data_IF_515583407720
#
_entry.id   IF_515583407720
#
_cell.length_a   1.000
_cell.length_b   1.000
_cell.length_c   1.000
_cell.angle_alpha   90.00
_cell.angle_beta   90.00
_cell.angle_gamma   90.00
#
_symmetry.space_group_name_H-M   'P 1'
#
loop_
_entity.id
_entity.type
_entity.pdbx_description
1 polymer ?
#
# COMPACT_ATOMS: atom_id res chain seq x y z
N UNK A 1 -30.25 55.80 2.11
CA UNK A 1 -29.93 55.47 1.79
C UNK A 1 -30.81 54.51 0.88
N UNK A 2 -31.08 54.71 0.01
CA UNK A 2 -32.21 53.38 -1.10
C UNK A 2 -31.22 52.24 -1.18
N UNK A 3 -31.87 51.13 -1.26
CA UNK A 3 -30.68 49.92 -2.14
C UNK A 3 -30.05 50.27 -2.96
N UNK A 4 -30.67 50.83 -4.11
CA UNK A 4 -30.11 51.21 -5.77
C UNK A 4 -28.67 52.15 -5.49
N UNK A 5 -28.73 52.68 -4.06
CA UNK A 5 -27.90 53.73 -4.31
C UNK A 5 -26.25 52.83 -4.15
N UNK A 6 -26.72 51.59 -2.80
CA UNK A 6 -25.50 51.02 -2.13
C UNK A 6 -25.57 49.72 -3.78
N UNK A 7 -26.30 49.32 -4.44
CA UNK A 7 -25.86 49.02 -5.29
C UNK A 7 -24.72 49.26 -6.44
N UNK A 8 -25.17 50.80 -6.84
CA UNK A 8 -24.21 51.71 -7.60
C UNK A 8 -23.01 52.11 -6.47
N UNK A 9 -22.81 51.90 -6.03
CA UNK A 9 -21.54 52.33 -4.66
C UNK A 9 -20.87 51.11 -4.47
N UNK A 10 -21.13 49.91 -4.83
CA UNK A 10 -20.07 48.30 -4.60
C UNK A 10 -19.95 48.48 -5.92
N UNK A 11 -20.78 48.63 -7.45
CA UNK A 11 -20.14 48.29 -8.77
C UNK A 11 -19.02 49.36 -8.66
N UNK A 12 -19.38 50.27 -8.35
CA UNK A 12 -18.03 51.42 -8.69
C UNK A 12 -16.78 51.20 -7.60
N UNK A 13 -16.85 50.72 -6.58
CA UNK A 13 -15.96 49.84 -6.09
C UNK A 13 -15.17 48.77 -6.79
N UNK A 14 -16.06 47.81 -7.32
CA UNK A 14 -15.69 46.60 -8.04
C UNK A 14 -14.70 47.19 -9.45
N UNK A 15 -15.52 48.14 -10.17
CA UNK A 15 -14.75 48.60 -11.38
C UNK A 15 -13.42 49.50 -10.78
N UNK A 16 -13.29 50.28 -9.93
CA UNK A 16 -11.80 50.76 -9.01
C UNK A 16 -10.91 49.38 -8.60
N UNK A 17 -11.26 48.37 -8.13
CA UNK A 17 -9.89 47.34 -7.90
C UNK A 17 -9.81 46.84 -9.33
N UNK A 18 -10.81 46.37 -10.65
CA UNK A 18 -10.30 45.98 -11.94
C UNK A 18 -9.46 46.80 -12.14
N UNK A 19 -9.50 48.13 -12.40
CA UNK A 19 -8.52 49.32 -13.41
C UNK A 19 -7.41 49.58 -12.07
N UNK A 20 -7.13 49.10 -11.17
CA UNK A 20 -5.71 48.95 -10.65
C UNK A 20 -4.90 48.14 -11.29
N UNK A 21 -3.61 48.83 -12.20
CA UNK A 21 -2.57 47.58 -12.23
C UNK A 21 -2.23 46.87 -11.64
N UNK A 22 -2.40 45.35 -11.54
CA UNK A 22 -1.60 44.21 -11.06
C UNK A 22 -0.21 44.67 -10.79
N UNK A 23 -0.33 45.57 -9.03
CA UNK A 23 1.10 45.24 -9.22
C UNK A 23 1.33 43.97 -8.50
N UNK A 24 2.36 43.47 -9.33
CA UNK A 24 3.18 42.16 -9.52
C UNK A 24 3.71 42.13 -7.86
N UNK A 25 3.17 41.89 -6.68
CA UNK A 25 3.78 42.14 -5.63
C UNK A 25 4.16 40.45 -5.38
N UNK A 26 5.65 40.55 -5.86
CA UNK A 26 7.19 39.80 -5.57
C UNK A 26 6.73 39.64 -4.15
N UNK A 27 6.00 38.54 -4.21
CA UNK A 27 5.91 37.74 -2.99
C UNK A 27 7.33 37.83 -2.40
N UNK A 28 7.42 38.20 -1.10
CA UNK A 28 8.67 38.51 -0.33
C UNK A 28 9.46 37.06 -0.20
N UNK A 29 10.82 37.55 -0.23
CA UNK A 29 11.91 36.35 -0.49
C UNK A 29 12.07 35.07 0.63
N UNK A 30 11.51 35.26 1.51
CA UNK A 30 11.06 34.76 2.93
C UNK A 30 9.80 33.64 2.65
N UNK A 31 9.14 33.90 1.64
CA UNK A 31 7.76 33.03 1.14
C UNK A 31 8.27 32.01 -0.02
N UNK A 32 9.20 32.40 -0.60
CA UNK A 32 9.84 32.27 -1.73
C UNK A 32 10.75 30.96 -0.90
N UNK A 33 11.69 31.11 -0.14
CA UNK A 33 12.44 30.18 0.27
C UNK A 33 11.75 29.25 1.46
N UNK A 34 10.85 29.57 1.51
CA UNK A 34 10.06 28.23 2.55
C UNK A 34 8.94 27.29 1.60
N UNK A 35 9.55 27.77 0.20
CA UNK A 35 8.58 26.71 -1.18
C UNK A 35 10.34 25.85 -1.42
N UNK A 36 11.29 26.46 -0.90
CA UNK A 36 12.31 25.38 -1.34
C UNK A 36 12.85 24.63 0.21
N UNK A 37 12.97 24.75 0.91
CA UNK A 37 13.39 24.14 2.07
C UNK A 37 12.34 22.87 2.60
N UNK A 38 11.84 22.00 1.71
CA UNK A 38 12.11 20.76 1.70
C UNK A 38 12.64 19.89 2.77
N UNK A 39 12.82 20.57 4.26
CA UNK A 39 13.08 19.83 5.16
C UNK A 39 12.80 18.61 5.30
N UNK A 40 13.73 17.75 5.85
CA UNK A 40 13.49 16.19 5.55
C UNK A 40 12.32 15.77 6.05
N UNK A 41 11.58 16.24 6.84
CA UNK A 41 10.35 15.51 6.97
C UNK A 41 9.29 16.10 5.88
N UNK A 42 9.53 17.04 5.22
CA UNK A 42 8.32 17.05 3.87
C UNK A 42 8.40 15.90 2.99
N UNK A 43 9.57 15.55 2.89
CA UNK A 43 10.19 14.83 1.57
C UNK A 43 10.05 13.14 2.24
N UNK A 44 9.95 13.19 3.61
CA UNK A 44 9.34 12.06 4.31
C UNK A 44 7.73 12.00 4.55
N UNK A 45 7.31 12.56 4.62
CA UNK A 45 5.40 13.05 3.98
C UNK A 45 5.60 12.42 2.43
N UNK A 46 5.65 13.41 1.76
CA UNK A 46 5.89 13.07 -0.16
C UNK A 46 6.15 11.53 -0.56
N UNK A 47 7.29 10.75 0.35
CA UNK A 47 7.46 9.46 0.10
C UNK A 47 6.45 9.15 0.79
N UNK A 48 6.17 8.89 1.79
CA UNK A 48 4.80 8.13 2.49
C UNK A 48 3.62 7.92 1.78
N UNK A 49 3.38 9.51 1.70
CA UNK A 49 1.97 9.44 0.56
C UNK A 49 2.11 8.92 -0.38
N UNK A 50 3.15 9.07 -1.81
CA UNK A 50 3.26 8.05 -2.44
C UNK A 50 3.45 6.27 -2.33
N UNK A 51 4.37 6.42 -1.44
CA UNK A 51 4.03 4.82 -1.12
C UNK A 51 2.43 4.07 -0.72
N UNK A 52 1.74 4.93 -0.27
CA UNK A 52 0.05 4.65 0.22
C UNK A 52 -0.55 4.71 -1.16
N UNK A 53 -0.30 5.54 -2.54
CA UNK A 53 -0.59 5.61 -3.51
C UNK A 53 -0.19 4.26 -4.01
N UNK A 54 0.65 3.95 -4.29
CA UNK A 54 1.72 2.86 -5.19
C UNK A 54 1.19 1.31 -4.34
N UNK A 55 1.01 1.51 -3.32
CA UNK A 55 0.19 0.11 -2.37
C UNK A 55 -1.47 0.30 -2.37
N UNK A 56 -2.29 0.92 -2.16
CA UNK A 56 -3.34 1.18 -3.20
C UNK A 56 -3.71 0.14 -4.36
N UNK A 57 -3.06 0.98 -5.15
CA UNK A 57 -3.03 0.42 -6.51
C UNK A 57 -2.66 -0.88 -6.79
N UNK A 58 -1.51 -1.39 -6.16
CA UNK A 58 -1.16 -2.57 -5.61
C UNK A 58 -2.18 -3.37 -5.46
N UNK A 59 -2.35 -3.43 -4.40
CA UNK A 59 -3.90 -3.98 -3.95
C UNK A 59 -4.80 -4.27 -4.46
N UNK A 60 -5.34 -3.48 -5.19
CA UNK A 60 -6.66 -3.27 -6.47
C UNK A 60 -6.30 -4.10 -6.98
N UNK A 61 -4.47 -4.15 -7.89
CA UNK A 61 -3.98 -5.19 -8.88
C UNK A 61 -3.99 -6.41 -8.61
N UNK A 62 -3.52 -6.95 -7.02
CA UNK A 62 -3.43 -8.10 -6.63
C UNK A 62 -5.00 -8.73 -6.09
N UNK A 63 -5.76 -7.94 -5.31
CA UNK A 63 -7.31 -8.50 -4.91
C UNK A 63 -8.27 -8.90 -5.96
N UNK A 64 -7.82 -8.69 -7.81
CA UNK A 64 -8.28 -8.80 -8.48
C UNK A 64 -7.71 -9.73 -9.82
N UNK A 65 -6.46 -10.41 -9.22
CA UNK A 65 -5.83 -11.64 -9.96
C UNK A 65 -6.56 -13.02 -9.31
N UNK A 66 -6.43 -13.78 -10.33
CA UNK A 66 -6.32 -15.40 -9.49
C UNK A 66 -5.38 -15.10 -8.16
N UNK A 67 -5.52 -16.07 -7.66
CA UNK A 67 -5.31 -16.76 -6.15
C UNK A 67 -5.50 -18.63 -5.89
N UNK A 68 -3.94 -18.87 -5.72
CA UNK A 68 -4.45 -19.88 -5.36
C UNK A 68 -4.53 -20.54 -3.51
N UNK A 69 -5.12 -21.43 -3.30
CA UNK A 69 -5.28 -21.77 -1.83
C UNK A 69 -4.01 -22.85 -1.37
N UNK A 70 -3.07 -22.51 -0.72
CA UNK A 70 -2.22 -23.30 -0.52
C UNK A 70 -2.10 -23.65 1.39
N UNK A 71 -2.19 -24.68 1.68
CA UNK A 71 -2.16 -25.20 3.30
C UNK A 71 -2.96 -24.17 4.12
N UNK A 72 -4.01 -23.55 3.47
CA UNK A 72 -5.33 -23.16 4.35
C UNK A 72 -4.97 -21.78 3.82
N UNK A 73 -3.62 -21.04 3.35
CA UNK A 73 -3.44 -19.65 3.45
C UNK A 73 -3.34 -19.35 1.38
N UNK A 74 -4.38 -18.34 1.42
CA UNK A 74 -4.63 -17.99 -0.53
C UNK A 74 -3.24 -16.97 -0.67
N UNK A 75 -2.96 -17.35 -1.90
CA UNK A 75 -1.12 -16.77 -2.19
C UNK A 75 -1.24 -16.26 -3.95
N UNK A 76 -0.85 -15.27 -4.45
CA UNK A 76 -0.83 -15.30 -6.21
C UNK A 76 -0.24 -16.46 -6.69
N UNK A 77 -0.35 -16.40 -8.02
CA UNK A 77 0.45 -18.02 -8.77
C UNK A 77 1.60 -17.76 -8.87
N UNK A 78 2.14 -16.67 -8.89
CA UNK A 78 3.57 -16.38 -8.98
C UNK A 78 4.48 -16.55 -7.36
N UNK A 79 3.97 -16.36 -6.52
CA UNK A 79 3.87 -16.88 -4.65
C UNK A 79 4.19 -18.66 -5.34
N UNK A 80 2.89 -18.96 -5.50
CA UNK A 80 3.02 -20.15 -5.42
C UNK A 80 4.04 -21.32 -6.15
N UNK A 81 4.13 -20.35 -6.90
CA UNK A 81 5.26 -21.20 -8.35
C UNK A 81 6.28 -21.13 -7.62
N UNK A 82 6.89 -19.66 -6.75
CA UNK A 82 7.91 -19.80 -6.02
C UNK A 82 8.17 -20.62 -4.95
N UNK A 83 7.11 -20.73 -4.38
CA UNK A 83 6.75 -21.60 -2.55
C UNK A 83 7.40 -23.06 -3.26
N UNK A 84 6.98 -23.67 -4.60
CA UNK A 84 7.36 -24.83 -5.08
C UNK A 84 8.79 -25.04 -5.26
N UNK A 85 9.18 -23.88 -5.95
CA UNK A 85 10.69 -24.13 -6.76
C UNK A 85 11.74 -23.98 -5.15
N UNK A 86 10.85 -23.41 -3.44
CA UNK A 86 11.89 -23.70 -2.68
C UNK A 86 11.57 -24.83 -1.91
N UNK A 87 10.69 -25.70 -2.46
CA UNK A 87 10.89 -26.75 -1.89
C UNK A 87 11.66 -27.91 -2.25
N UNK A 88 12.50 -28.11 -1.56
CA UNK A 88 13.56 -28.86 -0.87
C UNK A 88 13.29 -30.40 -0.97
N UNK A 89 13.80 -31.05 -1.70
CA UNK A 89 13.63 -32.38 -1.87
C UNK A 89 13.58 -32.60 -0.16
N UNK A 90 12.57 -33.42 0.08
CA UNK A 90 12.30 -34.19 1.60
C UNK A 90 14.02 -35.23 1.71
N UNK A 91 14.52 -35.17 2.70
CA UNK A 91 15.27 -36.18 2.52
C UNK A 91 14.52 -37.61 2.93
N UNK A 92 15.48 -38.46 2.29
CA UNK A 92 14.69 -39.72 1.69
C UNK A 92 14.33 -40.41 3.45
N UNK A 93 13.14 -41.13 3.56
CA UNK A 93 12.78 -41.19 4.83
C UNK A 93 14.08 -42.42 5.36
N UNK A 94 14.73 -42.47 6.65
CA UNK A 94 15.41 -43.96 7.10
C UNK A 94 14.96 -45.25 7.24
N UNK A 95 15.34 -46.10 6.49
CA UNK A 95 14.83 -47.87 6.21
C UNK A 95 14.89 -48.02 7.35
N UNK A 96 15.92 -47.71 8.57
CA UNK A 96 15.77 -48.21 9.85
C UNK A 96 14.25 -47.81 10.83
N UNK A 97 14.19 -46.53 10.36
CA UNK A 97 13.00 -46.25 11.31
C UNK A 97 11.55 -46.87 10.45
N UNK A 98 11.50 -46.91 9.12
CA UNK A 98 10.42 -47.77 8.63
C UNK A 98 10.25 -48.83 9.27
N UNK A 99 11.21 -49.81 9.13
CA UNK A 99 11.21 -50.74 9.67
C UNK A 99 10.35 -51.18 11.07
N UNK A 100 11.24 -50.29 12.05
CA UNK A 100 10.74 -49.96 13.54
C UNK A 100 9.16 -50.06 13.49
N UNK A 101 9.03 -48.82 12.32
CA UNK A 101 7.01 -48.50 12.85
C UNK A 101 6.26 -49.36 12.22
N UNK A 102 6.97 -50.29 11.16
CA UNK A 102 6.38 -51.55 10.56
C UNK A 102 6.09 -52.38 12.07
N UNK A 103 7.14 -52.52 12.68
CA UNK A 103 6.83 -54.43 13.53
C UNK A 103 6.15 -53.08 14.90
N UNK A 104 6.49 -51.90 15.23
CA UNK A 104 5.35 -51.18 15.87
C UNK A 104 3.99 -51.61 15.51
N UNK A 105 3.34 -51.15 14.63
CA UNK A 105 2.30 -51.25 14.14
C UNK A 105 1.37 -52.94 13.88
N UNK A 106 2.58 -53.78 14.13
CA UNK A 106 2.55 -55.53 13.69
C UNK A 106 1.93 -55.63 15.58
N UNK A 107 3.17 -55.23 16.13
CA UNK A 107 2.77 -55.18 17.88
C UNK A 107 1.35 -54.74 18.39
N UNK A 108 1.12 -53.79 17.80
CA UNK A 108 0.03 -52.97 17.84
C UNK A 108 -1.19 -53.57 17.45
N UNK A 109 -1.59 -54.31 16.57
CA UNK A 109 -2.64 -54.85 15.83
C UNK A 109 -2.51 -55.88 16.93
N UNK A 110 -1.77 -56.92 16.95
CA UNK A 110 -1.92 -58.25 18.17
C UNK A 110 -2.41 -57.96 19.23
N UNK A 111 -2.21 -56.83 20.21
CA UNK A 111 -2.36 -55.96 20.81
C UNK A 111 -4.17 -55.70 20.97
N UNK A 112 -4.21 -55.29 19.91
CA UNK A 112 -5.47 -54.90 19.73
C UNK A 112 -6.91 -55.76 19.37
N UNK A 113 -6.29 -56.92 19.11
CA UNK A 113 -7.13 -58.20 18.52
C UNK A 113 -7.25 -59.02 20.07
N UNK A 114 -5.86 -58.86 21.03
CA UNK A 114 -6.16 -59.99 21.94
C UNK A 114 -7.18 -58.96 23.41
#
# INVERSE_FOLDING_TARGET
MDFSDYLETVLKQRQQQANKPVQNKQQPVWLQQRMEDKTSQSTARDAIAKAQEDASVRAEQETKAPHVRINGRYMSQEEAQAKAKLQTQAAPANADRIAYIESLKKTLRAKKYQ
#
